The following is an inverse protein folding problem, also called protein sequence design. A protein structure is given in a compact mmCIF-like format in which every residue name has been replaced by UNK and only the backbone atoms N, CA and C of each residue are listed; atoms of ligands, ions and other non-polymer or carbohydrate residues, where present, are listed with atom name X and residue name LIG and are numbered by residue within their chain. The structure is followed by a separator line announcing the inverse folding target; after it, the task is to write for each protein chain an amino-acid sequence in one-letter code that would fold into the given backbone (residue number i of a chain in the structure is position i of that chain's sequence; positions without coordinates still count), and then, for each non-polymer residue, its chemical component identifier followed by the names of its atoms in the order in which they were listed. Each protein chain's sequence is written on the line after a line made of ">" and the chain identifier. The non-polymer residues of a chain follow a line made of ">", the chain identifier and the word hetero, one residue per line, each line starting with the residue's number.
data_IF_605316621550
#
_entry.id   IF_605316621550
#
_cell.length_a   1.000
_cell.length_b   1.000
_cell.length_c   1.000
_cell.angle_alpha   90.00
_cell.angle_beta   90.00
_cell.angle_gamma   90.00
#
_symmetry.space_group_name_H-M   'P 1'
#
loop_
_entity.id
_entity.type
_entity.pdbx_description
1 polymer ?
#
# COMPACT_ATOMS: atom_id res chain seq x y z
N UNK A 1 9.56 -5.81 0.72
CA UNK A 1 7.72 -5.59 0.68
C UNK A 1 7.30 -4.37 0.53
N UNK A 2 6.03 -3.50 0.29
CA UNK A 2 5.62 -2.68 0.40
C UNK A 2 4.69 -2.76 1.19
N UNK A 3 4.34 -2.08 1.39
CA UNK A 3 3.12 -1.43 2.36
C UNK A 3 2.14 -0.36 2.10
N UNK A 4 0.95 -0.17 2.24
CA UNK A 4 0.02 0.74 1.59
C UNK A 4 -0.95 1.24 2.73
N UNK A 5 -1.60 2.26 2.69
CA UNK A 5 -2.28 2.33 3.12
C UNK A 5 -4.16 2.42 3.02
N UNK A 6 -5.07 1.94 4.16
CA UNK A 6 -6.33 1.79 3.99
C UNK A 6 -6.77 2.80 2.43
N UNK A 7 -6.51 4.48 3.27
CA UNK A 7 -7.26 4.88 1.54
C UNK A 7 -6.65 5.09 0.22
N UNK A 8 -5.45 4.91 0.76
CA UNK A 8 -4.35 4.73 -1.22
C UNK A 8 -5.16 3.57 -1.83
N UNK A 9 -5.43 2.76 -0.78
CA UNK A 9 -5.89 1.44 -1.86
C UNK A 9 -7.09 1.65 -1.98
N UNK A 10 -7.90 2.31 -1.61
CA UNK A 10 -9.49 3.11 -2.24
C UNK A 10 -9.50 3.63 -3.05
N UNK A 11 -8.19 4.38 -3.53
CA UNK A 11 -8.32 5.39 -4.71
C UNK A 11 -8.25 4.08 -6.03
N UNK A 12 -7.93 2.70 -5.97
CA UNK A 12 -7.86 1.97 -7.07
C UNK A 12 -9.31 1.37 -6.83
N UNK A 13 -9.87 1.84 -7.80
CA UNK A 13 -11.16 1.21 -7.27
C UNK A 13 -11.92 0.90 -9.29
N UNK A 14 -11.23 1.22 -9.72
CA UNK A 14 -11.74 1.40 -11.57
C UNK A 14 -10.97 0.53 -12.12
N UNK A 15 -11.97 0.33 -13.66
CA UNK A 15 -11.42 -1.04 -14.47
C UNK A 15 -9.73 -0.87 -14.83
N UNK A 16 -9.10 0.44 -15.14
CA UNK A 16 -7.84 0.02 -15.20
C UNK A 16 -7.37 0.44 -14.20
N UNK A 17 -7.21 0.27 -13.08
CA UNK A 17 -7.15 0.52 -11.49
C UNK A 17 -7.52 -0.08 -10.19
N UNK A 18 -7.12 -1.18 -10.32
CA UNK A 18 -7.96 -1.94 -9.68
C UNK A 18 -7.40 -2.95 -8.58
N UNK A 19 -7.08 -2.38 -7.19
CA UNK A 19 -7.12 -3.18 -6.15
C UNK A 19 -8.04 -3.80 -5.13
N UNK A 20 -7.78 -4.71 -4.62
CA UNK A 20 -8.65 -5.44 -3.30
C UNK A 20 -7.64 -6.05 -2.17
N UNK A 21 -8.24 -5.80 -1.10
CA UNK A 21 -7.57 -6.41 0.33
C UNK A 21 -8.09 -7.71 0.01
N UNK A 22 -6.87 -8.52 1.16
CA UNK A 22 -7.49 -10.06 1.27
C UNK A 22 -6.53 -10.50 2.36
N UNK A 23 -7.07 -10.49 3.48
CA UNK A 23 -6.25 -10.40 4.95
C UNK A 23 -5.35 -10.04 5.21
N UNK A 24 -5.44 -8.06 4.84
CA UNK A 24 -4.13 -7.68 4.65
C UNK A 24 -3.20 -7.43 3.82
N UNK A 25 -3.71 -8.71 3.05
CA UNK A 25 -2.56 -8.54 1.73
C UNK A 25 -3.32 -8.04 0.34
N UNK A 26 -2.76 -6.95 -0.43
CA UNK A 26 -3.24 -5.97 -1.78
C UNK A 26 -2.97 -7.17 -2.44
N UNK A 27 -3.74 -6.57 -3.60
CA UNK A 27 -3.64 -6.91 -4.99
C UNK A 27 -4.50 -6.66 -5.79
N UNK A 28 -3.12 -5.98 -6.89
CA UNK A 28 -3.45 -5.43 -8.40
C UNK A 28 -3.99 -6.75 -9.11
N UNK A 29 -5.24 -6.42 -9.31
CA UNK A 29 -6.25 -7.62 -10.87
C UNK A 29 -6.70 -6.23 -11.81
N UNK A 30 -5.76 -5.63 -11.62
CA UNK A 30 -5.67 -4.37 -12.95
C UNK A 30 -5.77 -5.54 -14.17
N UNK A 31 -4.52 -6.38 -14.05
CA UNK A 31 -3.95 -7.52 -15.46
C UNK A 31 -4.91 -8.27 -15.63
N UNK A 32 -5.92 -8.74 -14.95
CA UNK A 32 -6.34 -9.49 -15.00
C UNK A 32 -7.98 -9.05 -15.67
N UNK A 33 -8.35 -7.72 -14.93
CA UNK A 33 -9.29 -6.82 -15.69
C UNK A 33 -9.16 -6.55 -17.53
N UNK A 34 -8.27 -6.30 -17.77
CA UNK A 34 -7.21 -6.07 -18.70
C UNK A 34 -7.59 -6.97 -19.74
N UNK A 35 -6.92 -8.26 -19.85
CA UNK A 35 -7.15 -9.28 -20.47
C UNK A 35 -8.53 -9.55 -20.82
N UNK A 36 -9.65 -9.43 -20.06
CA UNK A 36 -10.82 -9.92 -19.99
C UNK A 36 -12.15 -9.08 -20.54
N UNK A 37 -11.33 -8.06 -20.96
CA UNK A 37 -11.86 -7.11 -21.75
C UNK A 37 -13.02 -7.26 -22.72
N UNK A 38 -12.44 -8.23 -23.76
CA UNK A 38 -13.29 -9.37 -24.80
C UNK A 38 -14.37 -10.30 -24.33
N UNK A 39 -13.94 -10.82 -23.12
CA UNK A 39 -14.92 -12.16 -22.61
C UNK A 39 -15.43 -11.65 -21.29
N UNK A 40 -16.37 -10.26 -21.19
CA UNK A 40 -16.66 -9.75 -19.81
C UNK A 40 -18.09 -10.47 -19.80
N UNK A 41 -17.98 -11.09 -18.32
CA UNK A 41 -19.15 -11.46 -17.61
C UNK A 41 -19.84 -10.73 -16.28
N UNK A 42 -20.79 -11.06 -15.99
CA UNK A 42 -21.68 -10.95 -14.88
C UNK A 42 -20.46 -10.97 -13.03
N UNK A 43 -19.41 -11.74 -13.33
CA UNK A 43 -18.79 -12.33 -12.20
C UNK A 43 -17.54 -10.97 -12.26
N UNK A 44 -17.20 -10.53 -12.97
CA UNK A 44 -15.96 -9.47 -13.51
C UNK A 44 -16.96 -8.23 -12.94
N UNK A 45 -18.26 -7.64 -13.32
CA UNK A 45 -19.28 -6.83 -12.96
C UNK A 45 -19.13 -6.86 -11.31
N UNK A 46 -19.85 -8.48 -10.57
CA UNK A 46 -19.49 -8.33 -9.61
C UNK A 46 -18.29 -8.30 -8.54
N UNK A 47 -17.43 -8.23 -8.89
CA UNK A 47 -16.08 -8.46 -8.73
C UNK A 47 -15.79 -6.72 -8.46
N UNK A 48 -15.99 -5.65 -10.21
CA UNK A 48 -16.01 -4.54 -10.12
C UNK A 48 -16.59 -3.72 -8.91
N UNK A 49 -17.54 -3.66 -8.14
CA UNK A 49 -18.31 -3.39 -7.36
C UNK A 49 -17.82 -3.55 -6.03
N UNK A 50 -16.62 -4.13 -5.50
CA UNK A 50 -15.65 -4.37 -4.49
C UNK A 50 -13.79 -3.86 -4.73
N UNK A 51 -13.93 -2.69 -6.07
CA UNK A 51 -12.92 -2.71 -6.17
C UNK A 51 -12.50 -2.01 -4.79
N UNK A 52 -11.04 -1.19 -4.50
CA UNK A 52 -10.47 -0.85 -3.40
C UNK A 52 -10.84 -0.89 -1.98
N UNK A 53 -12.03 -1.75 -2.15
CA UNK A 53 -12.62 -3.01 -0.56
C UNK A 53 -11.66 -3.74 -0.18
N UNK A 54 -11.92 -4.43 1.44
CA UNK A 54 -11.36 -5.51 2.15
C UNK A 54 -12.28 -7.23 1.95
N UNK A 55 -12.01 -8.03 0.90
CA UNK A 55 -12.69 -9.09 0.43
C UNK A 55 -12.16 -10.29 1.64
N UNK A 56 -11.71 -10.14 2.87
CA UNK A 56 -11.68 -10.92 4.24
C UNK A 56 -12.72 -11.45 4.30
N UNK A 57 -13.76 -10.75 4.15
CA UNK A 57 -14.94 -11.83 4.84
C UNK A 57 -15.41 -12.96 4.20
N UNK A 58 -15.01 -13.38 3.08
CA UNK A 58 -14.92 -14.17 1.70
C UNK A 58 -14.16 -15.34 2.02
N UNK A 59 -13.19 -15.17 2.38
CA UNK A 59 -12.31 -15.76 2.78
C UNK A 59 -11.59 -16.69 4.38
N UNK A 60 -11.17 -17.81 4.39
CA UNK A 60 -10.59 -18.33 6.03
C UNK A 60 -9.13 -17.67 5.57
N UNK A 61 -8.63 -17.75 7.05
CA UNK A 61 -7.59 -17.30 7.01
C UNK A 61 -6.21 -18.00 6.29
N UNK A 62 -6.49 -19.10 6.11
CA UNK A 62 -6.05 -19.88 4.96
C UNK A 62 -6.04 -19.17 3.80
N UNK A 63 -6.11 -18.49 3.28
CA UNK A 63 -6.52 -17.71 1.89
C UNK A 63 -7.62 -18.93 1.02
N UNK A 64 -8.70 -19.75 1.55
CA UNK A 64 -9.53 -20.85 0.67
C UNK A 64 -11.23 -19.68 0.88
N UNK A 65 -11.35 -19.65 0.07
CA UNK A 65 -12.83 -19.18 -0.42
C UNK A 65 -13.79 -19.74 0.38
N UNK A 66 -14.60 -19.13 1.19
CA UNK A 66 -15.83 -19.55 2.38
C UNK A 66 -16.89 -20.18 1.17
N UNK A 67 -17.22 -21.29 1.60
CA UNK A 67 -18.43 -21.43 1.03
C UNK A 67 -19.51 -22.02 1.96
N UNK A 68 -20.62 -22.17 1.05
CA UNK A 68 -22.13 -22.53 1.80
C UNK A 68 -23.07 -23.75 0.75
N UNK A 69 -23.59 -24.38 1.95
CA UNK A 69 -24.76 -25.51 0.99
C UNK A 69 -25.27 -24.87 1.07
N UNK A 70 -25.95 -24.77 -0.21
CA UNK A 70 -27.52 -24.01 -0.89
C UNK A 70 -28.29 -25.21 -0.34
N UNK A 71 -29.55 -24.96 0.68
CA UNK A 71 -30.37 -25.78 1.16
C UNK A 71 -31.57 -25.83 0.68
N UNK A 72 -31.66 -25.64 -0.27
CA UNK A 72 -32.49 -25.92 -1.83
C UNK A 72 -32.33 -27.09 -2.93
N UNK A 73 -30.52 -27.37 -3.00
CA UNK A 73 -29.61 -28.15 -3.55
C UNK A 73 -29.05 -29.02 -3.25
N UNK A 74 -28.27 -28.58 -2.00
CA UNK A 74 -27.64 -29.04 -1.64
C UNK A 74 -25.86 -29.19 -2.03
N UNK A 75 -26.12 -28.84 -3.04
CA UNK A 75 -24.83 -28.11 -3.31
C UNK A 75 -24.06 -27.27 -2.79
N UNK A 76 -22.65 -27.41 -2.63
CA UNK A 76 -21.43 -26.51 -1.91
C UNK A 76 -21.23 -25.44 -3.02
N UNK A 77 -21.13 -24.09 -3.01
CA UNK A 77 -21.27 -22.86 -3.71
C UNK A 77 -19.93 -21.78 -2.67
N UNK A 78 -19.46 -21.26 -3.44
CA UNK A 78 -18.44 -20.75 -2.85
C UNK A 78 -19.17 -19.16 -2.70
N UNK A 79 -19.00 -18.29 -1.55
CA UNK A 79 -20.05 -17.24 -0.96
C UNK A 79 -19.39 -15.97 -2.18
N UNK A 80 -18.50 -15.96 -2.88
CA UNK A 80 -17.55 -14.97 -3.79
C UNK A 80 -17.50 -15.41 -4.94
N UNK A 81 -18.33 -15.70 -5.83
CA UNK A 81 -18.72 -16.33 -7.16
C UNK A 81 -17.19 -15.98 -8.03
N UNK A 82 -16.96 -14.41 -7.61
CA UNK A 82 -15.78 -13.49 -9.19
C UNK A 82 -14.30 -14.50 -8.46
N UNK A 83 -14.36 -15.51 -7.39
CA UNK A 83 -13.22 -16.10 -7.05
C UNK A 83 -12.93 -17.31 -8.21
N UNK A 84 -13.92 -18.09 -8.57
CA UNK A 84 -13.85 -19.29 -9.75
C UNK A 84 -13.21 -18.24 -10.85
N UNK A 85 -13.30 -17.34 -11.50
CA UNK A 85 -12.87 -16.35 -12.72
C UNK A 85 -11.01 -17.08 -12.74
N UNK A 86 -10.91 -18.10 -13.68
CA UNK A 86 -9.81 -17.78 -13.86
C UNK A 86 -8.63 -17.12 -13.96
N UNK A 87 -7.50 -17.53 -12.78
CA UNK A 87 -6.32 -15.97 -13.08
C UNK A 87 -5.56 -16.19 -14.61
N UNK A 88 -6.09 -16.62 -15.44
CA UNK A 88 -5.29 -16.41 -16.84
C UNK A 88 -5.15 -14.67 -16.81
N UNK A 89 -3.99 -14.45 -16.75
CA UNK A 89 -3.56 -13.53 -17.74
C UNK A 89 -2.73 -13.61 -18.50
N UNK A 90 -2.12 -12.20 -19.72
CA UNK A 90 -1.16 -12.85 -20.15
C UNK A 90 0.53 -12.81 -19.68
N UNK A 91 0.54 -12.20 -18.31
CA UNK A 91 1.44 -11.76 -17.42
C UNK A 91 1.63 -12.98 -16.20
N UNK A 92 0.40 -13.97 -16.00
CA UNK A 92 0.52 -14.92 -14.98
C UNK A 92 0.38 -16.25 -15.58
N UNK A 93 1.26 -17.32 -16.05
CA UNK A 93 1.13 -18.45 -16.05
C UNK A 93 1.19 -19.47 -15.81
N UNK A 94 0.70 -19.23 -13.62
CA UNK A 94 0.70 -20.02 -13.05
C UNK A 94 -0.51 -21.06 -13.32
N UNK A 95 -0.64 -22.28 -14.04
CA UNK A 95 -1.88 -23.34 -14.07
C UNK A 95 -2.15 -23.87 -12.95
N UNK A 96 -3.52 -24.20 -12.71
CA UNK A 96 -4.46 -24.46 -11.60
C UNK A 96 -4.39 -23.74 -10.21
N UNK A 97 -3.85 -22.16 -10.65
CA UNK A 97 -4.21 -21.40 -9.37
C UNK A 97 -5.78 -20.16 -9.57
N UNK A 98 -6.26 -19.83 -7.86
CA UNK A 98 -7.16 -18.89 -8.28
C UNK A 98 -5.82 -17.12 -8.06
N UNK A 99 -7.06 -16.18 -8.75
CA UNK A 99 -5.76 -15.15 -8.75
C UNK A 99 -5.90 -14.40 -7.43
N UNK A 100 -6.81 -14.93 -6.41
CA UNK A 100 -6.24 -14.81 -4.93
C UNK A 100 -4.91 -15.51 -4.30
N UNK A 101 -4.51 -16.66 -4.72
CA UNK A 101 -3.39 -17.20 -4.47
C UNK A 101 -2.24 -17.26 -5.77
N UNK A 102 -2.64 -16.40 -6.32
CA UNK A 102 -1.08 -16.14 -7.25
C UNK A 102 -0.12 -15.48 -7.32
N UNK A 103 0.71 -15.57 -6.84
CA UNK A 103 1.82 -14.34 -6.70
C UNK A 103 1.81 -13.39 -7.26
N UNK A 104 1.47 -13.53 -8.68
CA UNK A 104 1.50 -12.45 -9.81
C UNK A 104 0.70 -11.17 -9.05
N UNK A 105 -0.18 -11.29 -8.95
CA UNK A 105 -1.25 -10.03 -8.30
C UNK A 105 -0.89 -9.33 -6.87
N UNK A 106 0.00 -10.24 -6.59
CA UNK A 106 0.13 -9.72 -4.91
C UNK A 106 1.46 -8.74 -4.92
N UNK A 107 0.67 -7.32 -4.51
CA UNK A 107 1.89 -6.26 -4.45
C UNK A 107 2.02 -5.65 -3.31
N UNK A 108 1.52 -5.87 -2.00
CA UNK A 108 2.52 -5.69 -0.67
C UNK A 108 0.91 -5.83 0.13
N UNK A 109 1.26 -5.54 1.26
CA UNK A 109 0.43 -5.04 2.69
C UNK A 109 -0.09 -4.36 3.11
N UNK A 110 -1.59 -4.44 3.42
CA UNK A 110 -2.00 -3.01 4.42
C UNK A 110 -1.31 -2.80 5.65
N UNK A 111 -0.87 -1.55 5.90
CA UNK A 111 -0.36 -1.54 7.59
C UNK A 111 -0.68 -1.84 8.84
N UNK A 112 -0.42 -1.97 9.62
CA UNK A 112 -0.83 -2.19 10.71
C UNK A 112 -1.44 -1.04 11.27
N UNK A 113 -0.87 0.46 11.42
CA UNK A 113 -0.88 1.63 11.70
C UNK A 113 -0.52 2.53 10.68
N UNK A 114 -1.43 3.59 11.05
CA UNK A 114 -0.65 4.89 10.23
C UNK A 114 -0.04 5.75 11.29
N UNK A 115 1.17 6.24 10.85
CA UNK A 115 1.68 7.37 11.35
C UNK A 115 1.64 8.69 10.47
N UNK A 116 1.79 9.64 11.53
CA UNK A 116 1.89 10.95 10.88
C UNK A 116 3.42 11.73 11.12
N UNK A 117 3.84 12.37 9.80
CA UNK A 117 4.80 12.80 10.00
C UNK A 117 5.25 14.05 9.45
N UNK A 118 6.09 15.01 9.81
CA UNK A 118 6.03 16.15 8.95
C UNK A 118 7.33 15.92 8.58
N UNK A 119 7.29 16.69 6.76
CA UNK A 119 8.29 17.08 5.94
C UNK A 119 8.59 18.57 6.29
N UNK A 120 9.55 18.90 6.24
CA UNK A 120 10.11 20.33 6.13
C UNK A 120 10.96 20.89 5.16
N UNK A 121 11.10 21.25 4.33
CA UNK A 121 12.00 21.82 3.07
C UNK A 121 12.61 22.79 3.69
N UNK A 122 13.80 23.18 3.93
CA UNK A 122 14.52 24.16 4.60
C UNK A 122 14.84 24.97 3.42
N UNK A 123 14.96 24.71 2.30
CA UNK A 123 15.04 25.86 1.22
C UNK A 123 14.16 26.88 0.76
N UNK A 124 13.22 25.52 0.96
CA UNK A 124 11.53 26.43 0.48
C UNK A 124 10.74 27.16 1.83
N UNK A 125 10.90 26.91 2.96
CA UNK A 125 10.43 26.73 3.84
C UNK A 125 9.30 26.00 4.04
N UNK A 126 8.80 25.14 2.97
CA UNK A 126 7.67 24.66 2.97
C UNK A 126 7.25 22.95 4.06
N UNK A 127 6.43 23.24 4.48
CA UNK A 127 5.55 22.11 5.55
C UNK A 127 4.64 21.09 4.86
N UNK A 128 4.88 19.97 5.26
CA UNK A 128 4.30 18.75 4.20
C UNK A 128 4.32 18.09 5.37
N UNK A 129 2.72 17.78 5.77
CA UNK A 129 2.23 16.84 6.88
C UNK A 129 1.89 15.35 6.10
N UNK A 130 2.62 14.28 6.16
CA UNK A 130 1.99 13.23 5.60
C UNK A 130 1.99 12.15 6.62
N UNK A 131 1.16 10.98 5.77
CA UNK A 131 1.18 9.96 6.50
C UNK A 131 1.39 8.92 5.52
N UNK A 132 2.14 7.68 6.43
CA UNK A 132 2.70 6.86 6.29
C UNK A 132 2.38 5.91 6.79
N UNK A 133 2.57 4.05 6.45
CA UNK A 133 3.08 3.12 7.48
C UNK A 133 3.81 2.98 8.33
N UNK A 134 3.50 2.00 9.45
CA UNK A 134 4.21 2.21 10.72
C UNK A 134 5.84 0.68 10.18
N UNK A 135 5.21 0.14 8.71
CA UNK A 135 6.19 -0.83 8.30
C UNK A 135 6.61 0.08 7.19
N UNK A 136 7.08 1.05 6.66
CA UNK A 136 7.60 1.78 5.61
C UNK A 136 9.16 2.09 6.07
N UNK A 137 10.27 1.70 5.48
CA UNK A 137 11.28 2.29 5.67
C UNK A 137 11.57 3.62 5.38
N UNK A 138 12.52 4.55 5.94
CA UNK A 138 12.44 5.97 4.99
C UNK A 138 12.81 5.38 3.57
N UNK A 139 13.45 5.12 2.88
CA UNK A 139 13.91 4.69 0.94
C UNK A 139 11.78 4.83 0.70
N UNK A 140 11.15 3.87 1.46
CA UNK A 140 9.82 3.98 1.14
C UNK A 140 8.90 5.14 1.24
N UNK A 141 9.39 5.97 2.00
CA UNK A 141 8.85 7.09 2.63
C UNK A 141 9.43 8.48 1.59
N UNK A 142 10.96 8.55 1.64
CA UNK A 142 11.25 9.21 0.08
C UNK A 142 10.64 9.12 -1.04
N UNK A 143 9.95 7.90 -1.52
CA UNK A 143 9.09 7.44 -2.94
C UNK A 143 8.45 8.21 -2.99
N UNK A 144 7.94 7.94 -1.65
CA UNK A 144 6.35 8.65 -1.67
C UNK A 144 6.28 9.89 -1.85
N UNK A 145 7.00 10.49 -1.44
CA UNK A 145 7.43 11.86 -1.04
C UNK A 145 7.80 12.75 -2.63
N UNK A 146 8.57 11.52 -3.32
CA UNK A 146 8.25 12.38 -4.55
C UNK A 146 7.32 12.25 -5.80
N UNK A 147 6.83 11.28 -5.34
CA UNK A 147 5.58 10.13 -6.10
C UNK A 147 4.72 11.76 -6.08
N UNK A 148 4.17 12.34 -4.76
CA UNK A 148 3.22 13.02 -4.41
C UNK A 148 3.37 14.54 -4.65
N UNK A 149 4.32 15.01 -3.75
CA UNK A 149 4.73 16.20 -3.46
C UNK A 149 6.08 17.33 -4.64
N UNK A 150 7.19 15.99 -4.47
CA UNK A 150 8.52 16.93 -5.51
C UNK A 150 9.06 16.15 -6.19
N UNK A 151 8.78 16.06 -7.64
CA UNK A 151 9.62 15.19 -8.64
C UNK A 151 11.33 15.25 -8.23
N UNK A 152 11.77 16.69 -7.78
CA UNK A 152 13.05 17.09 -7.68
C UNK A 152 13.72 16.28 -5.92
N UNK A 153 12.80 15.77 -5.16
CA UNK A 153 13.20 15.34 -4.30
C UNK A 153 14.87 14.32 -4.10
N UNK A 154 15.12 13.85 -4.93
CA UNK A 154 16.38 13.10 -5.57
C UNK A 154 17.87 14.28 -4.95
N UNK A 155 17.72 15.06 -5.11
CA UNK A 155 18.45 16.19 -4.48
C UNK A 155 19.05 17.04 -2.98
N UNK A 156 17.93 16.12 -2.34
CA UNK A 156 18.00 16.83 -0.58
C UNK A 156 18.83 15.53 -0.03
N UNK A 157 19.50 16.26 0.98
CA UNK A 157 19.54 15.13 2.24
C UNK A 157 18.36 15.63 3.53
N UNK A 158 17.66 14.25 3.90
CA UNK A 158 17.14 13.93 5.21
C UNK A 158 17.68 13.65 6.03
N UNK A 159 17.31 14.86 7.00
CA UNK A 159 17.63 14.29 8.59
C UNK A 159 16.99 14.55 9.64
N UNK A 160 16.97 13.79 10.72
CA UNK A 160 15.94 13.39 11.46
C UNK A 160 16.34 15.00 12.63
N UNK A 161 15.09 15.29 13.37
CA UNK A 161 15.25 16.40 14.33
C UNK A 161 14.43 15.96 15.98
N UNK A 162 15.78 15.68 16.57
CA UNK A 162 14.78 15.05 17.98
C UNK A 162 14.51 16.02 18.79
N UNK A 163 13.64 16.29 19.67
CA UNK A 163 13.54 17.28 20.63
C UNK A 163 14.52 17.41 21.24
N UNK A 164 15.36 18.35 21.59
CA UNK A 164 16.43 18.68 22.76
C UNK A 164 17.73 19.34 22.30
N UNK A 165 17.79 19.84 21.37
CA UNK A 165 19.17 20.58 20.37
C UNK A 165 19.65 19.80 20.02
N UNK A 166 20.41 18.75 20.40
CA UNK A 166 21.27 18.04 19.98
C UNK A 166 20.83 17.61 18.37
N UNK A 167 20.72 18.25 17.46
CA UNK A 167 21.31 17.19 16.21
C UNK A 167 22.46 16.30 16.42
N UNK A 168 22.06 15.00 16.46
CA UNK A 168 22.90 14.24 15.44
C UNK A 168 22.42 13.06 15.21
N UNK A 169 22.10 12.84 13.65
CA UNK A 169 21.95 11.13 13.10
C UNK A 169 21.50 11.59 11.84
N UNK A 170 22.49 11.11 10.71
CA UNK A 170 21.84 10.30 9.24
C UNK A 170 20.97 9.43 9.44
N UNK A 171 19.89 9.73 8.76
CA UNK A 171 18.70 9.35 8.83
C UNK A 171 18.97 7.64 7.98
N UNK A 172 19.00 6.31 8.98
CA UNK A 172 19.37 5.12 8.45
C UNK A 172 18.16 5.20 7.51
N UNK A 173 18.33 4.97 6.31
CA UNK A 173 17.50 4.98 4.70
C UNK A 173 16.78 3.61 4.82
N UNK A 174 17.21 2.62 4.86
CA UNK A 174 16.64 1.13 5.28
C UNK A 174 15.75 0.80 6.29
N UNK A 175 16.21 1.34 7.39
CA UNK A 175 15.20 1.50 8.53
C UNK A 175 14.29 1.99 8.85
N UNK A 176 13.26 1.15 9.95
CA UNK A 176 11.89 2.42 9.56
C UNK A 176 11.78 3.91 10.66
N UNK A 177 10.76 4.22 10.58
CA UNK A 177 10.59 5.67 11.64
C UNK A 177 11.14 5.14 13.11
N UNK A 178 10.35 3.77 13.73
CA UNK A 178 10.67 3.55 15.23
C UNK A 178 12.76 2.84 15.08
N UNK A 179 12.71 2.23 14.01
CA UNK A 179 14.38 2.42 14.05
C UNK A 179 15.19 3.21 14.09
N UNK A 180 14.71 4.21 13.15
CA UNK A 180 15.58 5.64 13.52
C UNK A 180 15.58 6.22 14.70
N UNK A 181 14.21 5.81 15.93
CA UNK A 181 14.07 6.94 16.80
C UNK A 181 12.92 7.70 16.07
N UNK A 182 12.53 7.94 15.51
CA UNK A 182 11.57 9.26 15.75
C UNK A 182 10.21 8.33 15.78
N UNK A 183 9.93 8.04 17.05
CA UNK A 183 8.96 7.41 17.96
C UNK A 183 7.49 8.37 18.64
N UNK A 184 6.77 8.65 18.77
CA UNK A 184 5.55 9.26 18.90
C UNK A 184 5.61 9.01 20.24
N UNK A 185 5.69 9.53 20.98
CA UNK A 185 5.70 8.87 22.30
C UNK A 185 4.38 9.86 22.78
N UNK A 186 3.58 8.55 23.21
CA UNK A 186 2.02 8.74 23.86
C UNK A 186 2.34 9.16 24.98
N UNK A 187 2.21 10.65 24.66
CA UNK A 187 2.38 11.47 26.44
C UNK A 187 0.35 12.38 27.03
N UNK A 188 0.31 12.40 27.80
CA UNK A 188 -0.77 13.42 28.21
C UNK A 188 -0.89 14.51 27.32
N UNK A 189 0.02 15.43 27.14
CA UNK A 189 0.44 16.32 26.48
C UNK A 189 0.64 15.91 25.12
N UNK A 190 0.06 16.61 24.14
CA UNK A 190 -0.29 17.04 22.61
C UNK A 190 0.84 17.33 22.06
N UNK A 191 2.30 16.44 21.99
CA UNK A 191 3.55 16.44 21.30
C UNK A 191 3.25 16.49 19.91
N UNK A 192 3.81 17.69 18.96
CA UNK A 192 4.17 17.47 18.05
C UNK A 192 4.85 16.71 17.17
N UNK A 193 4.26 16.16 15.85
CA UNK A 193 4.65 14.75 15.40
C UNK A 193 5.93 14.99 15.12
N UNK A 194 6.56 13.88 14.72
CA UNK A 194 8.20 13.56 14.07
C UNK A 194 8.57 14.86 12.84
N UNK A 195 9.25 15.18 12.74
CA UNK A 195 9.52 15.83 11.74
C UNK A 195 11.11 15.20 11.18
N UNK A 196 11.06 15.76 10.14
CA UNK A 196 12.47 14.96 9.00
C UNK A 196 12.24 16.24 8.35
N UNK A 197 13.76 16.82 7.89
CA UNK A 197 14.28 18.04 7.00
C UNK A 197 15.05 17.86 6.11
N UNK A 198 14.35 18.68 4.90
CA UNK A 198 15.58 18.75 3.79
C UNK A 198 15.90 19.46 3.62
N UNK A 199 16.95 18.62 2.96
CA UNK A 199 18.04 20.40 2.84
C UNK A 199 18.73 20.22 1.62
N UNK A 200 18.61 21.07 0.90
CA UNK A 200 18.78 21.07 -0.31
C UNK A 200 20.52 20.62 -0.68
N UNK A 201 20.69 20.09 -1.56
CA UNK A 201 22.20 19.25 -2.18
C UNK A 201 22.86 19.82 -3.50
N UNK A 202 23.66 20.61 -3.58
CA UNK A 202 23.66 21.44 -5.26
C UNK A 202 24.46 19.88 -5.94
N UNK A 203 24.52 18.96 -5.19
CA UNK A 203 24.70 17.51 -6.33
C UNK A 203 24.49 17.76 -7.42
N UNK A 204 25.20 18.28 -8.49
CA UNK A 204 25.05 17.77 -10.12
C UNK A 204 25.23 16.61 -10.72
N UNK A 205 24.74 15.67 -9.89
CA UNK A 205 24.30 14.14 -10.80
C UNK A 205 23.19 13.95 -10.36
N UNK A 206 22.33 13.03 -11.82
CA UNK A 206 22.49 13.13 -13.45
C UNK A 206 21.68 13.49 -13.64
N UNK A 207 21.89 14.16 -15.28
CA UNK A 207 20.73 14.26 -16.05
C UNK A 207 19.85 13.09 -16.43
#
# INVERSE_FOLDING_TARGET
>A
MRYYRYDEVCLHNKKEDFWVVIHGNVFDLTPMLRDRQETWNKNLDYLLAFGGKDLSHFFHLNHTPKTEVSGASGIRRVLFPPILESAHSAHCKTHNKMWSQDPCYHIGCVTKRERKIRIINTLTGTVVNMKVCDEDSIYDIQRKYKEFYNFHAGSYLWRKFSYGGHCPGELVLHETLAGNGLIVEESDIELPVPSIWLYYTDDLTVA
#
